data_IF_718786247671
#
_entry.id   IF_718786247671
#
_cell.length_a   1.000
_cell.length_b   1.000
_cell.length_c   1.000
_cell.angle_alpha   90.00
_cell.angle_beta   90.00
_cell.angle_gamma   90.00
#
_symmetry.space_group_name_H-M   'P 1'
#
loop_
_entity.id
_entity.type
_entity.pdbx_description
1 polymer ?
#
# COMPACT_ATOMS: atom_id res chain seq x y z
N UNK A 1 -23.93 13.14 15.37
CA UNK A 1 -25.41 12.65 14.20
C UNK A 1 -24.70 12.92 12.85
N UNK A 2 -25.26 11.80 11.71
CA UNK A 2 -24.56 11.63 10.48
C UNK A 2 -26.08 10.98 9.37
N UNK A 3 -26.71 11.71 8.56
CA UNK A 3 -27.53 11.63 7.77
C UNK A 3 -26.85 10.47 6.45
N UNK A 4 -27.76 9.68 6.12
CA UNK A 4 -27.36 8.96 4.53
C UNK A 4 -27.58 10.10 3.89
N UNK A 5 -26.88 10.01 2.85
CA UNK A 5 -26.83 11.08 1.50
C UNK A 5 -27.81 10.60 0.55
N UNK A 6 -28.46 9.44 0.36
CA UNK A 6 -29.42 8.69 -0.77
C UNK A 6 -30.55 8.38 -0.18
N UNK A 7 -30.34 7.76 1.26
CA UNK A 7 -31.44 7.33 1.81
C UNK A 7 -32.35 8.41 2.81
N UNK A 8 -33.36 8.13 3.41
CA UNK A 8 -34.12 8.88 3.91
C UNK A 8 -33.91 8.14 5.67
N UNK A 9 -32.41 8.30 6.02
CA UNK A 9 -32.33 7.39 6.94
C UNK A 9 -31.31 8.50 7.94
N UNK A 10 -30.67 8.65 9.52
CA UNK A 10 -30.30 8.89 9.81
C UNK A 10 -29.66 8.45 11.00
N UNK A 11 -28.45 8.59 11.77
CA UNK A 11 -28.06 7.79 12.80
C UNK A 11 -27.92 9.28 13.76
N UNK A 12 -27.71 8.44 15.06
CA UNK A 12 -27.72 9.06 16.12
C UNK A 12 -26.81 8.33 16.96
N UNK A 13 -25.80 8.56 17.81
CA UNK A 13 -24.94 8.28 18.55
C UNK A 13 -25.41 8.68 20.06
N UNK A 14 -25.68 8.20 21.09
CA UNK A 14 -26.22 8.72 22.23
C UNK A 14 -25.53 8.14 23.32
N UNK A 15 -24.58 9.68 24.19
CA UNK A 15 -23.82 9.33 25.22
C UNK A 15 -25.04 8.76 26.56
N UNK A 16 -24.77 7.55 27.09
CA UNK A 16 -25.36 7.66 28.37
C UNK A 16 -24.21 8.16 29.50
N UNK A 17 -24.94 9.04 30.30
CA UNK A 17 -24.20 9.09 31.58
C UNK A 17 -24.69 8.42 32.11
N UNK A 18 -23.79 7.45 32.98
CA UNK A 18 -24.33 7.18 34.59
C UNK A 18 -23.68 8.59 35.34
N UNK A 19 -24.34 8.19 36.59
CA UNK A 19 -24.24 8.76 38.11
C UNK A 19 -22.99 8.73 38.85
N UNK A 20 -22.41 7.45 38.66
CA UNK A 20 -21.60 7.05 38.51
C UNK A 20 -19.96 7.78 38.47
N UNK A 21 -19.91 8.14 37.38
CA UNK A 21 -19.05 9.13 36.54
C UNK A 21 -18.23 7.67 35.41
N UNK A 22 -18.69 6.36 35.70
CA UNK A 22 -18.30 5.41 34.56
C UNK A 22 -18.85 5.94 33.21
N UNK A 23 -17.44 6.59 32.02
CA UNK A 23 -17.83 6.18 30.58
C UNK A 23 -18.30 5.27 29.88
N UNK A 24 -19.60 4.95 29.92
CA UNK A 24 -20.65 4.46 29.18
C UNK A 24 -19.96 4.33 27.90
N UNK A 25 -19.70 3.18 26.57
CA UNK A 25 -19.90 3.29 25.37
C UNK A 25 -20.76 3.58 24.83
N UNK A 26 -21.00 4.33 24.03
CA UNK A 26 -22.25 4.95 23.23
C UNK A 26 -23.08 3.89 22.44
N UNK A 27 -24.44 4.38 22.59
CA UNK A 27 -25.48 2.95 21.82
C UNK A 27 -25.47 4.43 20.40
N UNK A 28 -25.35 3.35 19.52
CA UNK A 28 -25.95 3.80 18.03
C UNK A 28 -27.03 3.37 17.30
N UNK A 29 -27.84 4.11 17.43
CA UNK A 29 -29.30 4.20 17.24
C UNK A 29 -29.58 5.03 15.48
N UNK A 30 -30.58 3.95 14.61
CA UNK A 30 -30.26 4.76 13.46
C UNK A 30 -31.82 4.58 12.73
N UNK A 31 -33.23 5.69 12.48
CA UNK A 31 -33.97 5.86 12.09
C UNK A 31 -34.47 5.95 10.83
N UNK A 32 -35.40 5.37 10.21
CA UNK A 32 -35.79 6.06 9.09
C UNK A 32 -37.00 6.75 9.07
N UNK A 33 -36.25 7.98 7.92
CA UNK A 33 -37.85 8.84 7.87
C UNK A 33 -38.21 8.92 6.84
N UNK A 34 -38.44 8.25 5.97
CA UNK A 34 -39.18 7.54 4.55
C UNK A 34 -41.05 8.16 5.09
N UNK A 35 -41.77 7.53 6.41
CA UNK A 35 -42.57 8.11 6.60
C UNK A 35 -43.05 8.94 7.33
N UNK A 36 -44.21 9.38 7.33
CA UNK A 36 -44.32 11.08 8.86
C UNK A 36 -43.63 10.40 9.84
N UNK A 37 -43.52 9.51 10.34
CA UNK A 37 -43.21 9.14 11.43
C UNK A 37 -41.88 8.28 11.81
N UNK A 38 -41.10 8.57 12.35
CA UNK A 38 -39.55 8.59 12.55
C UNK A 38 -39.34 6.95 13.26
N UNK A 39 -39.11 5.69 12.46
CA UNK A 39 -38.91 4.46 12.65
C UNK A 39 -37.78 4.27 12.72
N UNK A 40 -37.69 3.44 14.68
CA UNK A 40 -36.48 2.92 14.40
C UNK A 40 -35.96 1.40 13.70
N UNK A 41 -34.80 1.45 12.78
CA UNK A 41 -34.07 0.49 12.27
C UNK A 41 -33.64 -0.36 12.84
N UNK A 42 -32.72 0.05 13.80
CA UNK A 42 -31.63 -0.74 14.70
C UNK A 42 -30.92 -0.01 15.84
N UNK A 43 -30.53 -0.72 16.66
CA UNK A 43 -30.17 -0.08 17.89
C UNK A 43 -28.86 -1.16 18.25
N UNK A 44 -27.46 -0.68 18.09
CA UNK A 44 -26.24 -1.23 18.31
C UNK A 44 -25.74 -0.86 19.35
N UNK A 45 -26.33 -1.15 20.37
CA UNK A 45 -25.69 -0.60 22.22
C UNK A 45 -24.24 -1.30 22.11
N UNK A 46 -23.16 -0.23 23.34
CA UNK A 46 -21.93 -0.46 23.94
C UNK A 46 -20.95 -0.61 22.63
N UNK A 47 -21.30 0.50 21.57
CA UNK A 47 -19.93 0.42 20.66
C UNK A 47 -19.43 1.49 21.22
N UNK A 48 -17.69 0.88 20.72
CA UNK A 48 -16.43 1.53 21.19
C UNK A 48 -16.54 2.47 20.05
N UNK A 49 -17.17 3.34 19.83
CA UNK A 49 -16.94 4.40 19.04
C UNK A 49 -17.38 6.21 18.91
N UNK A 50 -16.42 6.81 18.57
CA UNK A 50 -16.49 8.13 18.65
C UNK A 50 -17.23 9.04 17.68
N UNK A 51 -17.47 8.53 16.37
CA UNK A 51 -18.20 8.84 15.19
C UNK A 51 -18.68 7.83 14.21
N UNK A 52 -19.02 8.39 13.57
CA UNK A 52 -19.52 7.52 12.15
C UNK A 52 -20.32 8.29 11.07
N UNK A 53 -19.51 8.31 9.66
CA UNK A 53 -19.88 8.94 8.59
C UNK A 53 -20.68 7.35 7.50
N UNK A 54 -21.86 8.12 6.87
CA UNK A 54 -22.30 6.87 6.12
C UNK A 54 -21.35 7.17 4.58
N UNK A 55 -21.26 6.66 3.79
CA UNK A 55 -20.73 6.22 2.43
C UNK A 55 -21.79 7.59 1.51
N UNK A 56 -20.64 8.21 0.41
CA UNK A 56 -21.90 9.39 -0.15
C UNK A 56 -22.76 8.56 -0.96
N UNK A 57 -22.68 6.58 -1.61
CA UNK A 57 -23.20 6.52 -2.37
C UNK A 57 -24.67 5.64 -1.04
N UNK A 58 -24.60 6.21 -0.04
CA UNK A 58 -25.44 5.51 1.13
C UNK A 58 -25.98 4.68 1.03
N UNK A 59 -25.07 3.44 0.70
CA UNK A 59 -24.89 1.73 0.91
C UNK A 59 -24.30 1.27 1.77
N UNK A 60 -22.97 1.94 2.49
CA UNK A 60 -22.35 1.88 3.53
C UNK A 60 -22.31 2.76 4.61
N UNK A 61 -21.94 2.11 5.81
CA UNK A 61 -21.98 3.15 7.12
C UNK A 61 -20.67 2.98 7.71
N UNK A 62 -19.70 3.42 8.48
CA UNK A 62 -18.58 3.26 8.66
C UNK A 62 -18.41 3.87 10.03
N UNK A 63 -18.31 3.08 11.27
CA UNK A 63 -18.11 3.56 12.67
C UNK A 63 -16.37 3.60 12.98
N UNK A 64 -16.62 4.93 13.49
CA UNK A 64 -15.01 4.80 13.72
C UNK A 64 -14.79 4.82 15.50
N UNK A 65 -13.96 3.94 15.90
CA UNK A 65 -13.08 4.19 17.47
C UNK A 65 -11.90 4.63 16.94
N UNK A 66 -11.95 5.42 16.33
CA UNK A 66 -10.55 6.71 16.84
C UNK A 66 -10.67 7.04 18.11
N UNK A 67 -9.20 7.08 18.29
CA UNK A 67 -8.97 7.48 19.70
C UNK A 67 -9.59 6.63 20.83
N UNK A 68 -10.03 5.58 20.60
CA UNK A 68 -10.74 4.52 21.87
C UNK A 68 -9.48 3.62 22.24
N UNK A 69 -9.85 2.98 23.18
CA UNK A 69 -8.65 2.18 23.71
C UNK A 69 -8.38 0.99 22.96
N UNK A 70 -9.68 0.51 22.44
CA UNK A 70 -9.03 -0.44 21.14
C UNK A 70 -10.17 0.08 20.07
N UNK A 71 -8.88 0.67 19.25
CA UNK A 71 -9.17 1.65 17.79
C UNK A 71 -9.81 0.62 16.64
N UNK A 72 -11.03 0.46 16.59
CA UNK A 72 -11.63 -0.12 15.31
C UNK A 72 -12.41 0.34 14.11
N UNK A 73 -12.04 0.16 13.48
CA UNK A 73 -13.43 0.57 12.22
C UNK A 73 -14.45 -0.34 12.17
N UNK A 74 -15.61 0.01 12.02
CA UNK A 74 -16.66 -1.25 11.80
C UNK A 74 -17.15 -1.01 10.29
N UNK A 75 -17.20 -1.72 9.85
CA UNK A 75 -18.38 -1.93 8.10
C UNK A 75 -19.45 -2.01 8.26
N UNK A 76 -20.40 -1.35 8.26
CA UNK A 76 -21.69 -1.63 8.03
C UNK A 76 -22.26 -1.96 6.70
N UNK A 77 -23.61 -2.38 6.47
CA UNK A 77 -24.25 -2.11 5.16
C UNK A 77 -25.54 -1.38 5.96
N UNK A 78 -26.28 -0.34 4.80
CA UNK A 78 -27.04 0.96 5.63
C UNK A 78 -28.46 0.02 5.19
N UNK A 79 -28.66 -1.18 4.47
CA UNK A 79 -29.85 -1.65 3.92
C UNK A 79 -30.38 -2.60 5.11
N UNK A 80 -29.25 -3.37 5.57
CA UNK A 80 -29.83 -4.90 6.70
C UNK A 80 -29.13 -4.27 7.88
N UNK A 81 -28.41 -3.17 8.31
CA UNK A 81 -27.36 -2.89 9.54
C UNK A 81 -26.60 -4.01 10.12
N UNK A 82 -26.14 -4.61 8.56
CA UNK A 82 -25.46 -6.10 9.13
C UNK A 82 -23.95 -5.16 8.83
N UNK A 83 -23.24 -5.94 10.37
CA UNK A 83 -21.48 -5.60 9.91
C UNK A 83 -21.12 -7.00 9.19
N UNK A 84 -19.93 -5.86 8.28
CA UNK A 84 -19.14 -6.56 7.20
C UNK A 84 -17.37 -6.91 7.42
N UNK A 85 -17.15 -6.44 8.27
CA UNK A 85 -15.82 -6.15 8.99
C UNK A 85 -15.64 -4.96 10.17
N UNK A 86 -15.20 -5.92 10.83
CA UNK A 86 -13.83 -5.24 11.62
C UNK A 86 -12.67 -4.86 11.34
N UNK A 87 -12.25 -3.64 11.27
CA UNK A 87 -10.82 -3.38 11.13
C UNK A 87 -10.13 -2.98 12.07
N UNK A 88 -8.81 -3.37 12.63
CA UNK A 88 -8.06 -2.52 13.63
C UNK A 88 -7.60 -2.04 13.08
N UNK A 89 -7.31 -0.26 13.57
CA UNK A 89 -6.66 0.69 12.85
C UNK A 89 -5.42 1.36 14.43
N UNK A 90 -4.45 1.83 13.58
CA UNK A 90 -3.49 2.43 14.87
C UNK A 90 -3.00 3.44 14.79
N UNK A 91 -3.20 4.74 15.82
CA UNK A 91 -2.75 5.97 15.45
C UNK A 91 -3.49 6.93 14.40
N UNK A 92 -5.03 6.64 13.91
CA UNK A 92 -5.49 7.27 13.24
C UNK A 92 -5.89 8.58 13.20
N UNK A 93 -5.99 9.58 12.35
CA UNK A 93 -5.99 10.96 13.08
C UNK A 93 -7.72 11.05 12.50
N UNK A 94 -8.11 10.85 11.21
CA UNK A 94 -9.30 11.05 10.63
C UNK A 94 -10.12 9.84 9.76
N UNK A 95 -11.16 9.74 8.72
CA UNK A 95 -11.33 8.69 7.74
C UNK A 95 -12.28 10.30 7.23
N UNK A 96 -11.82 9.47 5.84
CA UNK A 96 -12.82 10.17 4.80
C UNK A 96 -13.18 9.25 3.64
N UNK A 97 -14.30 9.62 2.96
CA UNK A 97 -14.63 8.96 1.94
C UNK A 97 -14.45 9.40 0.82
N UNK A 98 -14.01 9.01 -0.52
CA UNK A 98 -14.19 8.94 -1.79
C UNK A 98 -15.24 9.56 -2.13
N UNK A 99 -15.49 10.53 -3.34
CA UNK A 99 -16.80 10.87 -3.56
C UNK A 99 -17.95 9.85 -4.22
N UNK A 100 -17.16 8.59 -4.76
CA UNK A 100 -18.16 7.83 -5.20
C UNK A 100 -18.64 7.35 -4.14
N UNK A 101 -17.99 6.16 -2.82
CA UNK A 101 -18.56 5.70 -2.10
C UNK A 101 -17.82 4.18 -1.92
N UNK A 102 -16.53 3.94 -2.80
CA UNK A 102 -16.49 2.83 -3.36
C UNK A 102 -14.76 2.92 -2.36
N UNK A 103 -14.09 3.83 -1.70
CA UNK A 103 -13.02 3.53 -0.96
C UNK A 103 -12.76 4.91 0.15
N UNK A 104 -12.25 3.79 1.29
CA UNK A 104 -12.53 4.60 2.70
C UNK A 104 -10.88 5.05 3.06
N UNK A 105 -10.83 6.40 3.23
CA UNK A 105 -9.28 6.66 3.38
C UNK A 105 -8.95 6.71 4.89
N UNK A 106 -8.30 6.06 5.36
CA UNK A 106 -7.74 6.17 7.55
C UNK A 106 -6.77 7.00 7.34
N UNK A 107 -6.49 7.88 8.09
CA UNK A 107 -5.41 8.77 7.47
C UNK A 107 -4.68 9.03 9.27
N UNK A 108 -2.94 8.71 8.79
CA UNK A 108 -2.17 9.16 10.17
C UNK A 108 -1.55 10.48 9.97
N UNK A 109 -2.03 11.52 10.19
CA UNK A 109 -1.38 13.07 9.82
C UNK A 109 -0.47 13.38 10.83
N UNK A 110 0.63 13.76 10.43
CA UNK A 110 1.94 14.29 11.24
C UNK A 110 1.35 15.33 12.33
N UNK A 111 0.44 16.10 11.90
CA UNK A 111 -0.08 17.80 12.61
C UNK A 111 -0.58 16.84 13.99
N UNK A 112 -1.17 15.77 14.12
CA UNK A 112 -2.02 15.55 15.36
C UNK A 112 -1.05 14.28 15.92
N UNK A 113 -0.29 13.45 15.32
CA UNK A 113 0.98 12.66 15.87
C UNK A 113 2.20 12.60 15.61
N UNK A 114 3.12 13.74 15.70
CA UNK A 114 4.13 13.98 14.78
C UNK A 114 5.57 12.82 15.37
N UNK A 115 5.16 12.18 16.58
CA UNK A 115 6.40 10.67 16.94
C UNK A 115 5.62 9.66 15.96
N UNK A 116 4.87 9.51 15.13
CA UNK A 116 4.34 8.44 15.27
C UNK A 116 4.54 8.23 13.00
N UNK A 117 4.15 7.14 13.08
CA UNK A 117 4.86 6.45 11.83
C UNK A 117 3.42 6.85 10.60
N UNK A 118 3.70 8.17 9.78
CA UNK A 118 2.76 8.98 9.26
C UNK A 118 2.37 8.39 7.59
N UNK A 119 0.98 8.83 7.00
CA UNK A 119 0.71 8.32 5.98
C UNK A 119 -0.91 7.95 5.73
N UNK A 120 -1.11 7.05 4.73
CA UNK A 120 -2.76 7.24 4.47
C UNK A 120 -2.91 5.65 3.88
N UNK A 121 -4.11 5.06 5.04
CA UNK A 121 -4.87 3.27 4.54
C UNK A 121 -5.48 3.78 3.63
N UNK A 122 -5.61 2.60 2.21
CA UNK A 122 -7.07 3.32 1.58
C UNK A 122 -7.96 1.67 2.12
N UNK A 123 -9.01 1.69 1.93
CA UNK A 123 -9.78 0.45 2.50
C UNK A 123 -10.65 0.66 1.18
N UNK A 124 -10.90 -0.53 0.56
CA UNK A 124 -12.45 -0.68 -0.07
C UNK A 124 -13.74 -1.15 1.08
N UNK A 125 -14.57 -0.32 0.16
CA UNK A 125 -16.24 -0.39 0.92
C UNK A 125 -16.76 -1.45 1.65
N UNK A 126 -15.70 -2.60 1.65
CA UNK A 126 -16.24 -3.68 2.40
C UNK A 126 -15.19 -4.16 3.46
N UNK A 127 -14.05 -3.27 3.36
CA UNK A 127 -13.18 -2.96 4.56
C UNK A 127 -11.81 -3.75 4.23
N UNK A 128 -11.35 -4.27 3.36
CA UNK A 128 -10.09 -4.94 2.71
C UNK A 128 -9.49 -3.69 2.67
N UNK A 129 -8.08 -3.67 2.90
CA UNK A 129 -6.87 -2.97 3.11
C UNK A 129 -6.29 -3.14 1.16
N UNK A 130 -6.47 -1.92 0.73
CA UNK A 130 -6.24 -1.91 -1.07
C UNK A 130 -4.33 -1.50 -1.13
N UNK A 131 -4.54 -0.65 -0.32
CA UNK A 131 -3.56 0.16 -0.89
C UNK A 131 -2.67 1.07 0.76
N UNK A 132 -1.59 1.01 1.05
CA UNK A 132 -1.04 1.66 2.20
C UNK A 132 0.30 2.13 1.81
N UNK A 133 0.56 3.43 2.44
CA UNK A 133 1.98 4.27 2.04
C UNK A 133 2.31 5.00 3.06
N UNK A 134 3.18 5.19 3.39
CA UNK A 134 4.31 5.76 4.81
C UNK A 134 5.01 6.93 4.31
N UNK A 135 4.47 8.10 4.59
CA UNK A 135 5.42 9.77 4.01
C UNK A 135 5.99 10.59 5.25
N UNK A 136 7.68 10.38 5.45
CA UNK A 136 7.67 11.46 6.61
C UNK A 136 6.86 13.24 6.38
N UNK A 137 6.63 13.53 7.73
CA UNK A 137 5.71 14.70 7.42
C UNK A 137 4.19 15.09 6.99
N UNK A 138 3.33 13.56 6.87
CA UNK A 138 2.20 13.30 6.02
C UNK A 138 1.21 14.34 7.12
N UNK A 139 0.92 15.56 6.19
CA UNK A 139 -0.16 16.35 6.74
C UNK A 139 -1.46 15.73 6.76
N UNK A 140 -2.00 15.65 5.58
CA UNK A 140 -3.74 15.00 5.58
C UNK A 140 -3.63 14.28 3.82
N UNK A 141 -4.51 13.63 3.68
CA UNK A 141 -5.31 13.18 2.60
C UNK A 141 -6.50 13.85 2.25
N UNK A 142 -6.90 14.40 1.46
CA UNK A 142 -8.16 15.09 0.47
C UNK A 142 -8.66 14.10 -0.62
N UNK A 143 -9.90 13.41 -0.79
CA UNK A 143 -10.47 13.36 -1.94
C UNK A 143 -10.41 14.77 -2.89
N UNK A 144 -10.36 14.65 -4.29
CA UNK A 144 -10.60 15.32 -5.57
C UNK A 144 -12.27 15.56 -5.31
N UNK A 145 -13.04 16.97 -4.92
CA UNK A 145 -14.55 16.14 -4.97
C UNK A 145 -14.69 16.38 -6.90
N UNK A 146 -15.54 15.59 -6.46
CA UNK A 146 -16.42 15.41 -7.81
C UNK A 146 -17.59 16.35 -7.74
N UNK A 147 -17.27 16.88 -9.46
CA UNK A 147 -18.69 17.70 -10.07
C UNK A 147 -19.59 17.14 -9.75
N UNK A 148 -20.80 17.61 -9.61
CA UNK A 148 -22.68 16.82 -9.85
C UNK A 148 -22.72 16.38 -11.30
N UNK A 149 -23.43 15.18 -11.17
CA UNK A 149 -23.19 14.31 -12.29
C UNK A 149 -23.99 14.81 -13.38
N UNK A 150 -23.36 15.46 -14.33
CA UNK A 150 -23.94 16.40 -15.95
C UNK A 150 -24.26 14.90 -16.64
N UNK A 151 -24.97 13.83 -16.27
CA UNK A 151 -25.38 12.81 -16.95
C UNK A 151 -27.18 13.11 -16.55
N UNK A 152 -27.45 13.03 -17.81
CA UNK A 152 -29.11 13.33 -17.84
C UNK A 152 -29.53 12.01 -17.73
N UNK A 153 -30.96 12.30 -16.81
CA UNK A 153 -31.87 10.82 -16.40
C UNK A 153 -31.69 9.79 -17.86
N UNK A 154 -31.70 10.15 -18.68
CA UNK A 154 -31.89 9.22 -19.91
C UNK A 154 -30.79 8.78 -19.87
N UNK A 155 -29.71 8.73 -19.79
CA UNK A 155 -28.35 8.04 -19.74
C UNK A 155 -28.25 7.60 -18.83
N UNK A 156 -29.08 7.82 -17.83
CA UNK A 156 -28.40 6.66 -16.37
C UNK A 156 -29.31 5.73 -16.81
N UNK A 157 -30.83 5.85 -17.37
CA UNK A 157 -31.86 4.02 -17.59
C UNK A 157 -30.91 3.39 -18.44
N UNK A 158 -29.90 3.93 -19.45
CA UNK A 158 -29.40 3.52 -20.32
C UNK A 158 -27.85 2.49 -19.88
N UNK A 159 -27.03 3.27 -19.01
CA UNK A 159 -26.16 2.84 -18.29
C UNK A 159 -26.53 1.74 -17.17
N UNK A 160 -27.90 1.63 -16.46
CA UNK A 160 -28.47 0.64 -15.85
C UNK A 160 -28.89 -0.62 -16.95
N UNK A 161 -29.07 -0.40 -18.10
CA UNK A 161 -29.78 -1.25 -19.06
C UNK A 161 -28.18 -2.13 -19.48
N UNK A 162 -27.25 -1.40 -19.98
CA UNK A 162 -25.65 -1.99 -19.89
C UNK A 162 -24.94 -2.10 -19.08
N UNK A 163 -25.18 -2.22 -17.80
CA UNK A 163 -24.25 -2.26 -16.74
C UNK A 163 -23.88 -3.46 -16.44
N UNK A 164 -24.55 -4.57 -17.07
CA UNK A 164 -23.66 -6.13 -16.99
C UNK A 164 -22.50 -6.24 -18.21
N UNK A 165 -23.21 -6.01 -19.56
CA UNK A 165 -22.07 -5.76 -20.34
C UNK A 165 -20.72 -4.97 -20.50
N UNK A 166 -21.00 -3.99 -19.72
CA UNK A 166 -19.98 -2.73 -19.59
C UNK A 166 -19.29 -3.94 -18.26
N UNK A 167 -19.73 -4.31 -17.23
CA UNK A 167 -18.75 -5.06 -15.99
C UNK A 167 -18.73 -5.99 -16.83
N UNK A 168 -18.97 -7.13 -17.73
CA UNK A 168 -18.32 -7.82 -18.31
C UNK A 168 -16.77 -7.85 -19.16
N UNK A 169 -17.12 -7.11 -19.92
CA UNK A 169 -16.06 -6.28 -20.81
C UNK A 169 -14.89 -5.57 -20.01
N UNK A 170 -15.00 -4.38 -19.02
CA UNK A 170 -14.03 -4.25 -17.73
C UNK A 170 -13.72 -5.11 -17.03
N UNK A 171 -14.25 -6.50 -16.90
CA UNK A 171 -13.64 -7.62 -16.23
C UNK A 171 -12.71 -7.56 -17.11
N UNK A 172 -12.82 -8.04 -18.76
CA UNK A 172 -11.39 -8.92 -19.25
C UNK A 172 -11.18 -8.08 -19.79
N UNK A 173 -11.06 -6.60 -19.96
CA UNK A 173 -9.77 -5.57 -20.07
C UNK A 173 -9.12 -5.68 -18.91
N UNK A 174 -9.19 -5.50 -17.36
CA UNK A 174 -8.66 -5.51 -16.01
C UNK A 174 -7.75 -6.94 -16.30
N UNK A 175 -8.52 -8.34 -16.31
CA UNK A 175 -7.45 -9.12 -16.72
C UNK A 175 -6.58 -9.05 -17.83
N UNK A 176 -6.74 -8.40 -19.51
CA UNK A 176 -5.79 -8.46 -19.97
C UNK A 176 -4.42 -7.57 -19.29
N UNK A 177 -5.10 -6.56 -18.81
CA UNK A 177 -3.84 -5.49 -18.16
C UNK A 177 -3.23 -6.23 -17.51
N UNK A 178 -3.78 -6.79 -16.46
CA UNK A 178 -2.87 -7.60 -14.88
C UNK A 178 -2.05 -8.68 -16.30
N UNK A 179 -2.37 -9.41 -17.19
CA UNK A 179 -1.38 -10.47 -17.35
C UNK A 179 -0.57 -9.23 -18.46
N UNK A 180 -0.64 -8.39 -19.27
CA UNK A 180 0.06 -7.69 -19.87
C UNK A 180 1.10 -7.03 -19.00
N UNK A 181 0.87 -6.92 -17.56
CA UNK A 181 1.81 -6.01 -16.45
C UNK A 181 2.75 -7.44 -16.24
N UNK A 182 2.26 -8.46 -15.96
CA UNK A 182 2.95 -9.83 -15.52
C UNK A 182 3.79 -9.93 -16.55
N UNK A 183 3.60 -9.60 -17.59
CA UNK A 183 4.75 -10.16 -19.03
C UNK A 183 5.10 -8.94 -19.54
N UNK A 184 5.20 -8.08 -18.72
CA UNK A 184 5.91 -7.11 -18.62
C UNK A 184 6.83 -6.72 -17.92
N UNK A 185 6.69 -7.48 -16.21
CA UNK A 185 7.64 -7.89 -15.85
C UNK A 185 8.49 -8.96 -15.97
N UNK A 186 7.67 -9.87 -16.11
CA UNK A 186 9.08 -11.06 -16.30
C UNK A 186 9.76 -10.85 -17.45
N UNK A 187 9.40 -10.37 -18.33
CA UNK A 187 10.78 -9.49 -19.39
C UNK A 187 11.78 -8.82 -19.00
N UNK A 188 11.24 -8.04 -18.29
CA UNK A 188 12.01 -7.00 -17.34
C UNK A 188 13.17 -7.52 -16.47
N UNK A 189 12.65 -8.78 -15.74
CA UNK A 189 13.42 -9.23 -14.95
C UNK A 189 14.25 -10.36 -15.80
N UNK A 190 14.15 -11.29 -16.62
CA UNK A 190 14.81 -12.10 -17.78
C UNK A 190 15.96 -10.87 -18.55
N UNK A 191 15.84 -9.72 -18.91
CA UNK A 191 16.40 -8.91 -19.45
C UNK A 191 18.20 -8.65 -18.04
N UNK A 192 17.11 -7.93 -16.58
CA UNK A 192 17.76 -7.75 -15.81
C UNK A 192 18.89 -8.96 -15.56
N UNK A 193 18.35 -10.63 -15.53
CA UNK A 193 19.08 -11.30 -15.27
C UNK A 193 20.04 -12.04 -16.19
N UNK A 194 19.56 -11.68 -17.56
CA UNK A 194 20.57 -11.49 -18.94
C UNK A 194 21.80 -10.83 -18.63
N UNK A 195 21.92 -9.46 -18.38
CA UNK A 195 22.64 -8.25 -17.92
C UNK A 195 23.69 -8.72 -16.56
N UNK A 196 23.11 -9.43 -15.28
CA UNK A 196 23.82 -9.88 -14.45
C UNK A 196 24.54 -10.89 -14.75
N UNK A 197 24.43 -12.03 -15.36
CA UNK A 197 24.68 -12.87 -16.39
C UNK A 197 26.14 -13.24 -17.07
N UNK A 198 25.83 -11.86 -18.01
CA UNK A 198 27.34 -11.52 -18.87
C UNK A 198 28.06 -10.41 -17.84
N UNK A 199 27.77 -9.84 -16.97
CA UNK A 199 28.47 -8.94 -15.84
C UNK A 199 29.41 -9.98 -15.10
N UNK A 200 28.42 -11.00 -14.21
CA UNK A 200 29.06 -12.04 -13.91
C UNK A 200 30.50 -13.17 -15.09
N UNK A 201 30.04 -13.26 -15.78
CA UNK A 201 30.53 -13.84 -17.11
C UNK A 201 32.22 -12.82 -17.33
N UNK A 202 31.76 -11.45 -17.79
CA UNK A 202 32.66 -11.26 -18.18
C UNK A 202 33.77 -10.49 -16.97
N UNK A 203 33.58 -10.69 -15.64
CA UNK A 203 34.09 -10.61 -14.08
C UNK A 203 35.15 -11.57 -13.89
N UNK A 204 34.52 -13.34 -14.37
CA UNK A 204 35.55 -14.27 -14.06
C UNK A 204 36.28 -14.05 -15.42
N UNK A 205 36.40 -14.32 -16.78
CA UNK A 205 37.43 -14.16 -18.10
C UNK A 205 38.30 -12.58 -17.19
N UNK A 206 37.65 -11.47 -16.61
CA UNK A 206 38.67 -10.82 -16.38
C UNK A 206 40.14 -11.67 -15.09
N UNK A 207 38.90 -11.74 -14.07
CA UNK A 207 39.85 -12.19 -13.23
C UNK A 207 40.74 -13.41 -13.50
N UNK A 208 39.76 -14.43 -14.38
CA UNK A 208 40.99 -15.28 -14.83
C UNK A 208 42.32 -14.99 -15.75
N UNK A 209 42.05 -13.86 -16.62
CA UNK A 209 43.26 -12.82 -17.29
C UNK A 209 44.26 -12.46 -16.36
N UNK A 210 43.62 -11.70 -15.34
CA UNK A 210 44.88 -10.87 -14.30
C UNK A 210 45.05 -12.21 -13.50
N UNK A 211 44.65 -13.14 -12.90
CA UNK A 211 45.47 -14.56 -12.86
C UNK A 211 46.53 -14.85 -13.70
N UNK A 212 46.28 -14.97 -15.28
CA UNK A 212 47.33 -15.45 -15.95
C UNK A 212 48.07 -14.26 -15.86
N UNK A 213 48.21 -12.90 -16.21
CA UNK A 213 49.42 -12.17 -15.92
C UNK A 213 50.03 -12.18 -14.79
N UNK A 214 49.48 -12.37 -13.66
CA UNK A 214 50.31 -12.47 -12.60
C UNK A 214 51.25 -13.59 -12.45
N UNK A 215 50.94 -15.17 -12.99
CA UNK A 215 51.40 -15.91 -13.40
C UNK A 215 52.61 -15.70 -14.39
N UNK A 216 52.11 -14.88 -15.59
CA UNK A 216 53.38 -14.39 -16.81
C UNK A 216 54.23 -13.38 -15.86
N UNK A 217 54.19 -12.77 -15.37
CA UNK A 217 54.93 -11.74 -14.46
C UNK A 217 55.51 -12.43 -13.56
N UNK A 218 55.16 -13.23 -12.58
CA UNK A 218 56.12 -13.94 -11.92
C UNK A 218 56.82 -15.22 -12.16
N UNK A 219 56.80 -15.63 -13.82
CA UNK A 219 57.24 -16.84 -14.60
C UNK A 219 58.58 -15.16 -15.01
N UNK A 220 58.59 -14.03 -15.45
CA UNK A 220 59.34 -12.93 -15.77
C UNK A 220 60.43 -12.54 -14.80
N UNK A 221 59.97 -12.93 -13.42
CA UNK A 221 60.67 -12.45 -12.31
C UNK A 221 61.97 -13.34 -12.30
N UNK A 222 61.37 -14.86 -11.64
CA UNK A 222 61.93 -16.22 -11.59
C UNK A 222 62.72 -16.33 -13.13
N UNK A 223 62.67 -16.13 -14.24
CA UNK A 223 63.80 -15.91 -15.21
C UNK A 223 64.75 -14.73 -15.43
N UNK A 224 64.21 -13.73 -14.71
CA UNK A 224 65.49 -12.66 -14.69
C UNK A 224 66.65 -12.75 -13.59
N UNK A 225 65.65 -13.65 -12.76
CA UNK A 225 66.43 -14.24 -11.31
C UNK A 225 67.69 -15.41 -11.94
N UNK A 226 67.34 -16.22 -12.71
CA UNK A 226 68.34 -17.35 -13.49
C UNK A 226 69.03 -16.66 -14.32
N UNK A 227 69.04 -15.55 -15.06
CA UNK A 227 69.90 -15.08 -16.01
C UNK A 227 70.97 -14.42 -14.93
N UNK A 228 70.22 -13.48 -14.12
CA UNK A 228 71.43 -13.20 -12.98
C UNK A 228 72.10 -13.88 -12.40
N UNK A 229 71.91 -15.53 -11.98
CA UNK A 229 72.76 -16.28 -11.26
C UNK A 229 73.80 -16.72 -12.09
N UNK A 230 73.02 -17.05 -13.25
CA UNK A 230 74.30 -17.24 -14.60
C UNK A 230 75.27 -16.61 -14.92
N UNK A 231 75.01 -14.80 -14.89
CA UNK A 231 75.62 -13.69 -15.38
C UNK A 231 76.82 -13.59 -14.06
N UNK A 232 76.56 -14.15 -12.86
CA UNK A 232 77.34 -14.08 -11.63
C UNK A 232 78.16 -15.06 -11.49
N UNK A 233 77.89 -16.27 -12.25
CA UNK A 233 78.76 -17.61 -12.24
C UNK A 233 79.55 -17.46 -13.37
N UNK A 234 79.59 -16.54 -14.41
CA UNK A 234 80.14 -16.33 -15.57
C UNK A 234 81.67 -15.28 -15.34
N UNK A 235 81.25 -14.12 -14.39
CA UNK A 235 82.20 -13.53 -13.83
C UNK A 235 82.71 -14.45 -12.46
N UNK A 236 82.42 -15.31 -11.36
CA UNK A 236 83.14 -15.64 -10.84
C UNK A 236 84.09 -16.61 -11.85
N UNK A 237 83.64 -17.25 -12.75
CA UNK A 237 84.25 -18.36 -13.33
C UNK A 237 85.64 -17.24 -14.20
N UNK A 238 85.61 -16.32 -14.87
CA UNK A 238 86.38 -15.46 -15.59
C UNK A 238 87.15 -14.82 -14.58
N UNK A 239 86.91 -14.22 -13.36
CA UNK A 239 87.96 -13.98 -11.89
C UNK A 239 88.81 -15.16 -11.56
N UNK A 240 88.52 -16.41 -11.27
CA UNK A 240 89.39 -17.42 -11.17
C UNK A 240 90.19 -17.92 -12.23
N UNK A 241 90.13 -18.16 -13.57
CA UNK A 241 91.13 -17.65 -14.40
C UNK A 241 91.85 -16.53 -15.06
N UNK A 242 91.67 -15.58 -14.33
CA UNK A 242 92.88 -14.82 -14.42
C UNK A 242 93.67 -14.38 -13.06
N UNK A 243 93.17 -15.30 -12.31
CA UNK A 243 94.08 -15.32 -10.83
C UNK A 243 95.22 -16.80 -11.07
N UNK A 244 95.67 -17.41 -11.70
CA UNK A 244 96.38 -17.80 -12.13
C UNK A 244 97.47 -17.76 -12.94
#
# INVERSE_FOLDING_TARGET
>A
MSVNPIKMQFGIMAYQHSKKGDSLFPTLHIYDISSNETKLISSLPNIEAKSFIYSPNGQFMVVSGINTSEPYLYFYNTDRMKLYKKVPIENMSYICWDPMGLFLGAVRSYVYSPHAKNGFMLYDCFGNLQFETYKTNFAGLLWRPQPTNIIKPEMAKEVESKFNECLKTMKEEDERKKEQIELEKKQRADELMKRFRNIVQKNVQLSAKEHLRAYDSGMKIIVEEIKQKAESNEEVKENITETQ
#
